data_IF_602384758451
#
_entry.id   IF_602384758451
#
_cell.length_a   1.000
_cell.length_b   1.000
_cell.length_c   1.000
_cell.angle_alpha   90.00
_cell.angle_beta   90.00
_cell.angle_gamma   90.00
#
_symmetry.space_group_name_H-M   'P 1'
#
loop_
_entity.id
_entity.type
_entity.pdbx_description
1 polymer ?
#
# COMPACT_ATOMS: atom_id res chain seq x y z
N UNK A 1 -34.42 14.52 45.76
CA UNK A 1 -34.66 14.62 44.21
C UNK A 1 -33.50 15.06 43.26
N UNK A 2 -32.77 16.68 43.94
CA UNK A 2 -31.79 17.27 43.06
C UNK A 2 -30.49 16.83 42.77
N UNK A 3 -29.81 15.75 43.50
CA UNK A 3 -28.35 15.00 43.47
C UNK A 3 -28.35 14.03 42.43
N UNK A 4 -29.68 13.52 42.42
CA UNK A 4 -29.59 12.48 41.40
C UNK A 4 -29.45 13.09 39.77
N UNK A 5 -30.07 13.97 39.16
CA UNK A 5 -30.24 14.53 38.70
C UNK A 5 -29.28 15.58 37.69
N UNK A 6 -27.73 16.05 39.07
CA UNK A 6 -27.13 16.60 38.94
C UNK A 6 -25.93 15.68 38.27
N UNK A 7 -25.61 14.23 38.96
CA UNK A 7 -24.84 13.21 38.68
C UNK A 7 -25.19 13.03 37.71
N UNK A 8 -26.67 12.73 36.98
CA UNK A 8 -27.20 12.19 35.87
C UNK A 8 -26.51 13.28 34.97
N UNK A 9 -27.06 14.53 34.85
CA UNK A 9 -26.17 15.75 34.14
C UNK A 9 -24.26 15.22 33.51
N UNK A 10 -23.38 15.21 35.12
CA UNK A 10 -22.90 15.53 35.20
C UNK A 10 -22.03 13.96 34.50
N UNK A 11 -22.44 12.86 34.70
CA UNK A 11 -22.36 11.80 33.83
C UNK A 11 -22.00 11.61 32.17
N UNK A 12 -23.51 12.58 32.02
CA UNK A 12 -24.00 12.86 30.54
C UNK A 12 -22.81 13.75 29.57
N UNK A 13 -22.58 14.55 30.65
CA UNK A 13 -21.24 15.36 29.79
C UNK A 13 -19.82 14.98 30.10
N UNK A 14 -19.33 14.05 30.92
CA UNK A 14 -18.21 13.21 31.00
C UNK A 14 -18.36 12.21 29.87
N UNK A 15 -19.64 11.64 29.24
CA UNK A 15 -19.62 10.49 28.27
C UNK A 15 -19.25 11.68 27.32
N UNK A 16 -19.81 12.84 27.10
CA UNK A 16 -19.58 13.45 25.94
C UNK A 16 -18.52 14.20 25.84
N UNK A 17 -17.47 14.64 26.53
CA UNK A 17 -16.18 14.60 26.55
C UNK A 17 -15.09 13.21 25.97
N UNK A 18 -15.78 11.97 26.57
CA UNK A 18 -14.70 10.86 26.59
C UNK A 18 -14.91 10.51 25.04
N UNK A 19 -16.62 10.94 24.55
CA UNK A 19 -16.67 10.36 22.98
C UNK A 19 -15.55 11.42 22.12
N UNK A 20 -15.45 12.70 22.31
CA UNK A 20 -15.49 13.43 21.41
C UNK A 20 -13.68 13.18 21.67
N UNK A 21 -12.91 12.93 22.73
CA UNK A 21 -11.63 12.56 22.96
C UNK A 21 -10.98 10.98 21.86
N UNK A 22 -12.28 10.15 22.29
CA UNK A 22 -12.41 9.24 21.31
C UNK A 22 -12.25 9.28 19.83
N UNK A 23 -13.08 10.43 19.25
CA UNK A 23 -13.33 10.65 17.79
C UNK A 23 -11.66 11.54 17.34
N UNK A 24 -11.41 12.10 18.43
CA UNK A 24 -10.53 13.05 18.10
C UNK A 24 -8.89 12.16 17.98
N UNK A 25 -8.78 11.15 18.50
CA UNK A 25 -7.84 10.04 18.64
C UNK A 25 -8.47 8.91 17.68
N UNK A 26 -9.30 9.34 17.52
CA UNK A 26 -9.51 7.82 15.78
C UNK A 26 -8.89 8.31 14.91
N UNK A 27 -9.29 10.04 14.74
CA UNK A 27 -8.91 10.64 13.45
C UNK A 27 -7.04 10.79 13.13
N UNK A 28 -6.71 11.00 14.31
CA UNK A 28 -5.63 11.32 14.74
C UNK A 28 -4.57 9.91 14.18
N UNK A 29 -5.16 9.30 14.56
CA UNK A 29 -4.27 7.83 14.40
C UNK A 29 -4.35 7.42 12.99
N UNK A 30 -5.97 7.56 12.73
CA UNK A 30 -6.34 7.57 11.33
C UNK A 30 -5.45 8.68 9.94
N UNK A 31 -5.40 9.35 10.24
CA UNK A 31 -4.21 10.22 9.53
C UNK A 31 -2.86 9.51 9.46
N UNK A 32 -2.10 9.33 10.39
CA UNK A 32 -0.88 8.35 10.88
C UNK A 32 -1.16 7.59 10.03
N UNK A 33 -1.52 6.33 10.00
CA UNK A 33 -1.86 5.28 9.44
C UNK A 33 -2.13 5.44 7.65
N UNK A 34 -2.82 6.83 7.40
CA UNK A 34 -2.95 6.79 6.03
C UNK A 34 -1.49 7.18 5.17
N UNK A 35 -0.68 8.24 6.07
CA UNK A 35 0.29 8.20 5.65
C UNK A 35 1.67 7.77 5.67
N UNK A 36 2.01 6.70 6.84
CA UNK A 36 2.61 5.82 6.89
C UNK A 36 2.36 4.46 5.29
N UNK A 37 0.68 4.15 5.51
CA UNK A 37 0.73 3.25 4.55
C UNK A 37 0.65 3.71 2.63
N UNK A 38 0.69 5.16 2.49
CA UNK A 38 0.90 5.62 1.22
C UNK A 38 2.29 5.98 1.09
N UNK A 39 3.41 5.95 2.27
CA UNK A 39 4.88 6.04 1.84
C UNK A 39 5.06 4.83 1.39
N UNK A 40 4.63 3.59 2.22
CA UNK A 40 5.16 2.38 2.42
C UNK A 40 4.67 1.61 0.39
N UNK A 41 3.31 2.40 0.49
CA UNK A 41 2.86 1.62 -1.30
C UNK A 41 3.92 2.15 -2.32
N UNK A 42 4.65 3.75 -2.26
CA UNK A 42 5.17 4.47 -2.90
C UNK A 42 6.69 3.65 -3.35
N UNK A 43 7.42 3.74 -1.85
CA UNK A 43 8.47 2.35 -1.80
C UNK A 43 8.62 1.25 -2.32
N UNK A 44 6.97 0.10 -2.19
CA UNK A 44 7.38 -0.66 -3.01
C UNK A 44 6.90 -0.84 -4.20
N UNK A 45 6.75 0.72 -4.89
CA UNK A 45 6.61 0.90 -6.11
C UNK A 45 7.77 0.82 -6.87
N UNK A 46 9.08 1.88 -6.16
CA UNK A 46 10.06 2.35 -7.01
C UNK A 46 10.98 0.37 -6.64
N UNK A 47 10.86 0.20 -5.45
CA UNK A 47 11.24 -1.46 -5.50
C UNK A 47 10.89 -2.03 -6.56
N UNK A 48 9.77 -2.48 -7.15
CA UNK A 48 8.93 -3.31 -7.86
C UNK A 48 9.89 -2.59 -9.59
N UNK A 49 9.96 -1.09 -9.13
CA UNK A 49 10.44 -0.80 -10.84
C UNK A 49 11.79 -1.09 -10.80
N UNK A 50 12.68 -0.96 -9.82
CA UNK A 50 14.19 -1.61 -9.59
C UNK A 50 14.09 -2.82 -10.34
N UNK A 51 13.00 -3.84 -9.62
CA UNK A 51 13.57 -5.36 -9.93
C UNK A 51 12.87 -5.48 -10.96
N UNK A 52 12.23 -4.66 -11.68
CA UNK A 52 11.51 -4.47 -13.15
C UNK A 52 12.71 -4.87 -14.50
N UNK A 53 13.71 -3.38 -13.99
CA UNK A 53 14.96 -3.35 -14.68
C UNK A 53 16.32 -4.09 -14.54
N UNK A 54 16.35 -4.91 -13.73
CA UNK A 54 16.99 -5.78 -13.72
C UNK A 54 16.63 -7.06 -14.25
N UNK A 55 14.96 -7.63 -14.39
CA UNK A 55 14.90 -8.31 -15.04
C UNK A 55 14.58 -7.87 -16.68
N UNK A 56 14.72 -6.82 -16.95
CA UNK A 56 14.54 -6.86 -18.34
C UNK A 56 16.61 -6.27 -18.81
N UNK A 57 17.02 -6.39 -17.89
CA UNK A 57 18.43 -6.75 -18.34
C UNK A 57 18.75 -8.04 -18.57
N UNK A 58 18.11 -9.10 -17.51
CA UNK A 58 18.21 -10.81 -17.80
C UNK A 58 17.67 -10.98 -19.09
N UNK A 59 16.35 -10.32 -19.17
CA UNK A 59 15.65 -10.53 -20.57
C UNK A 59 16.31 -10.59 -21.82
N UNK A 60 17.50 -9.35 -21.94
CA UNK A 60 18.18 -9.00 -22.88
C UNK A 60 19.36 -9.86 -22.77
N UNK A 61 20.14 -10.36 -22.01
CA UNK A 61 21.06 -11.18 -21.94
C UNK A 61 21.12 -12.40 -22.56
N UNK A 62 19.74 -13.28 -21.99
CA UNK A 62 19.52 -14.69 -22.22
C UNK A 62 18.46 -14.48 -23.80
N UNK A 63 17.81 -13.67 -24.47
CA UNK A 63 18.33 -13.11 -25.86
C UNK A 63 19.16 -13.33 -26.46
N UNK A 64 20.53 -12.28 -25.99
CA UNK A 64 21.72 -12.63 -27.06
C UNK A 64 21.84 -13.66 -26.99
N UNK A 65 22.46 -14.37 -25.65
CA UNK A 65 22.60 -16.02 -25.73
C UNK A 65 21.73 -16.94 -26.60
N UNK A 66 20.36 -17.04 -26.37
CA UNK A 66 19.56 -17.45 -27.82
C UNK A 66 19.96 -17.54 -29.30
N UNK A 67 20.14 -15.68 -29.26
CA UNK A 67 20.72 -15.38 -30.72
C UNK A 67 21.95 -16.31 -30.86
N UNK A 68 22.62 -16.09 -30.23
CA UNK A 68 24.14 -17.05 -30.69
C UNK A 68 24.18 -18.68 -30.55
N UNK A 69 23.17 -19.14 -30.08
CA UNK A 69 23.01 -20.64 -29.93
C UNK A 69 23.56 -20.67 -28.61
N UNK A 70 23.80 -20.00 -27.76
CA UNK A 70 24.44 -19.95 -26.43
C UNK A 70 24.03 -20.59 -25.90
N UNK A 71 22.53 -20.61 -25.70
CA UNK A 71 21.58 -20.90 -24.16
C UNK A 71 20.14 -21.25 -25.43
N UNK A 72 19.44 -22.45 -24.17
CA UNK A 72 18.20 -22.62 -24.86
C UNK A 72 17.25 -21.77 -24.56
N UNK A 73 15.98 -21.88 -25.12
CA UNK A 73 15.03 -20.82 -25.22
C UNK A 73 14.12 -20.84 -23.69
N UNK A 74 14.15 -21.77 -22.94
CA UNK A 74 13.33 -21.93 -21.74
C UNK A 74 13.85 -21.00 -20.94
N UNK A 75 15.36 -20.44 -20.67
CA UNK A 75 15.47 -19.55 -19.28
C UNK A 75 15.59 -18.10 -20.11
N UNK A 76 15.19 -17.71 -21.17
CA UNK A 76 14.70 -16.51 -21.75
C UNK A 76 13.16 -16.69 -21.65
N UNK A 77 12.19 -17.26 -22.00
CA UNK A 77 10.48 -17.79 -21.30
C UNK A 77 10.57 -17.29 -19.94
N UNK A 78 11.08 -17.94 -19.35
CA UNK A 78 11.20 -17.60 -17.71
C UNK A 78 11.50 -16.33 -17.08
N UNK A 79 12.93 -15.85 -17.96
CA UNK A 79 13.03 -14.82 -17.55
C UNK A 79 11.54 -13.55 -17.44
N UNK A 80 11.21 -13.86 -19.01
CA UNK A 80 9.95 -12.84 -19.53
C UNK A 80 9.16 -13.10 -18.49
N UNK A 81 8.57 -14.64 -17.69
CA UNK A 81 7.50 -14.97 -17.06
C UNK A 81 8.05 -14.47 -15.32
N UNK A 82 9.31 -14.36 -15.28
CA UNK A 82 9.22 -13.32 -13.40
C UNK A 82 8.86 -11.82 -14.31
N UNK A 83 9.26 -11.02 -15.66
CA UNK A 83 8.52 -9.83 -15.86
C UNK A 83 6.72 -9.49 -15.68
N UNK A 84 6.38 -10.63 -15.87
CA UNK A 84 4.60 -10.82 -15.99
C UNK A 84 4.37 -10.71 -14.95
N UNK A 85 5.43 -11.07 -13.50
CA UNK A 85 5.05 -11.79 -12.77
C UNK A 85 4.98 -9.98 -11.47
N UNK A 86 6.53 -9.21 -11.88
CA UNK A 86 6.85 -7.72 -11.13
C UNK A 86 5.41 -6.89 -12.04
N UNK A 87 5.72 -7.34 -13.45
CA UNK A 87 3.87 -6.21 -13.66
C UNK A 87 2.84 -6.12 -13.23
N UNK A 88 2.53 -7.39 -12.96
CA UNK A 88 1.24 -7.73 -11.92
C UNK A 88 1.16 -7.18 -10.46
N UNK A 89 2.44 -7.26 -10.04
CA UNK A 89 3.00 -6.90 -8.55
C UNK A 89 2.59 -5.01 -8.75
N UNK A 90 3.65 -4.42 -9.46
CA UNK A 90 3.04 -2.79 -10.03
C UNK A 90 2.02 -2.31 -10.10
N UNK A 91 0.81 -3.29 -10.51
CA UNK A 91 -0.41 -2.68 -11.32
C UNK A 91 -1.56 -3.12 -10.34
N UNK A 92 -1.55 -4.30 -9.49
CA UNK A 92 -1.90 -4.36 -7.84
C UNK A 92 -1.61 -3.27 -6.97
N UNK A 93 -0.38 -2.36 -6.75
CA UNK A 93 0.45 -1.58 -5.75
C UNK A 93 -0.36 -0.47 -6.20
N UNK A 94 -0.31 0.08 -7.70
CA UNK A 94 -1.20 1.45 -8.25
C UNK A 94 -2.68 1.22 -7.65
N UNK A 95 -3.12 0.36 -8.36
CA UNK A 95 -4.60 -0.10 -7.92
C UNK A 95 -4.89 -0.07 -5.97
N UNK A 96 -4.00 -0.48 -5.23
CA UNK A 96 -4.40 -0.31 -4.17
C UNK A 96 -4.09 1.51 -3.32
N UNK A 97 -2.64 1.95 -4.33
CA UNK A 97 -2.62 3.42 -4.00
C UNK A 97 -4.09 4.25 -4.79
N UNK A 98 -4.40 3.95 -6.20
CA UNK A 98 -5.72 4.79 -6.45
C UNK A 98 -6.59 4.30 -5.22
N UNK A 99 -7.15 3.41 -4.86
CA UNK A 99 -7.95 3.16 -4.00
C UNK A 99 -8.11 4.00 -2.44
N UNK A 100 -6.98 4.11 -1.94
CA UNK A 100 -6.57 4.73 -1.21
C UNK A 100 -6.74 6.55 -0.98
N UNK A 101 -6.43 6.90 -2.15
CA UNK A 101 -6.34 8.23 -2.51
C UNK A 101 -8.33 8.65 -2.57
N UNK A 102 -8.93 7.73 -3.42
CA UNK A 102 -10.01 7.87 -3.26
C UNK A 102 -10.92 7.61 -2.07
N UNK A 103 -10.17 7.26 -0.99
CA UNK A 103 -10.86 7.14 0.42
C UNK A 103 -10.68 8.36 1.04
N UNK A 104 -9.72 9.02 0.14
CA UNK A 104 -9.18 10.69 1.31
C UNK A 104 -9.93 11.32 0.70
N UNK A 105 -10.63 11.52 -0.52
CA UNK A 105 -11.29 12.40 -1.28
C UNK A 105 -12.75 12.40 -1.11
N UNK A 106 -12.98 11.32 -0.12
CA UNK A 106 -14.49 11.47 0.19
C UNK A 106 -14.71 11.32 1.89
#
# INVERSE_FOLDING_TARGET
MHRSAVSAALGAQNAALAETAAVELSLTAGVAQLYYSMQASYQILDLLQQTRDVVDYAIQAHQSKVAHGLEAKVPYHGARAQMLAVDKQIAAVKGKSKKRASRCAR
#
